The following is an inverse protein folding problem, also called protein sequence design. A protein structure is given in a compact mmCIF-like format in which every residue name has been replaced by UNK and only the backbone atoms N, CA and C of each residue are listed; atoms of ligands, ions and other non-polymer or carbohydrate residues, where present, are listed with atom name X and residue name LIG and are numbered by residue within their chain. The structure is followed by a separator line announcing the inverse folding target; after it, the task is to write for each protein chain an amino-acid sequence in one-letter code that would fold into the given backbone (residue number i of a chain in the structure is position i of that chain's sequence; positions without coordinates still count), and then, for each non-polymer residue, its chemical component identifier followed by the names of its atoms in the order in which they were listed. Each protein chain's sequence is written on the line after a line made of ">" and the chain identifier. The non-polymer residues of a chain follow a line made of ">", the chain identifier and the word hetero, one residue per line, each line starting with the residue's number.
data_IF_564557880806
#
_entry.id   IF_564557880806
#
_cell.length_a   1.000
_cell.length_b   1.000
_cell.length_c   1.000
_cell.angle_alpha   90.00
_cell.angle_beta   90.00
_cell.angle_gamma   90.00
#
_symmetry.space_group_name_H-M   'P 1'
#
loop_
_entity.id
_entity.type
_entity.pdbx_description
1 polymer ?
#
# COMPACT_ATOMS: atom_id res chain seq x y z
N UNK A 1 -5.60 -3.87 6.08
CA UNK A 1 -4.13 -3.76 6.58
C UNK A 1 -4.20 -2.64 7.51
N UNK A 2 -4.28 -2.58 9.20
CA UNK A 2 -4.71 -2.06 10.14
C UNK A 2 -3.67 -0.67 10.09
N UNK A 3 -2.73 -0.94 9.57
CA UNK A 3 -1.33 -0.11 10.28
C UNK A 3 -0.89 0.65 8.91
N UNK A 4 -1.65 0.72 8.44
CA UNK A 4 -1.04 1.69 6.31
C UNK A 4 -1.13 3.10 6.79
N UNK A 5 -2.01 3.47 6.93
CA UNK A 5 -2.13 5.33 7.51
C UNK A 5 -1.23 5.49 8.15
N UNK A 6 -0.97 4.45 9.69
CA UNK A 6 -0.08 4.92 10.24
C UNK A 6 1.71 4.73 9.61
N UNK A 7 1.79 3.91 9.34
CA UNK A 7 3.13 4.05 8.33
C UNK A 7 3.22 4.68 7.14
N UNK A 8 2.04 4.85 6.57
CA UNK A 8 2.28 5.68 5.62
C UNK A 8 2.95 7.72 5.76
N UNK A 9 1.86 8.01 6.96
CA UNK A 9 2.19 8.75 7.81
C UNK A 9 3.81 9.16 7.90
N UNK A 10 4.32 7.75 8.58
CA UNK A 10 6.12 8.07 9.05
C UNK A 10 6.98 8.02 7.80
N UNK A 11 6.03 6.99 6.66
CA UNK A 11 7.09 7.11 5.24
C UNK A 11 7.33 8.24 4.35
N UNK A 12 6.12 8.81 4.30
CA UNK A 12 6.08 9.89 3.12
C UNK A 12 6.79 11.34 4.01
N UNK A 13 7.84 11.42 3.86
CA UNK A 13 8.82 12.24 3.83
C UNK A 13 9.29 12.62 2.29
N UNK A 14 10.16 14.33 2.28
CA UNK A 14 10.21 14.58 0.98
C UNK A 14 11.10 13.37 0.32
N UNK A 15 12.23 13.44 1.14
CA UNK A 15 13.33 12.50 0.59
C UNK A 15 13.00 10.92 0.02
N UNK A 16 11.99 11.15 0.23
CA UNK A 16 11.15 9.53 -0.75
C UNK A 16 11.04 9.68 -1.91
N UNK A 17 11.06 10.89 -2.19
CA UNK A 17 11.14 11.36 -3.99
C UNK A 17 12.15 10.84 -4.62
N UNK A 18 13.09 10.58 -4.11
CA UNK A 18 14.59 9.72 -4.80
C UNK A 18 14.51 8.32 -4.61
N UNK A 19 13.77 8.02 -4.23
CA UNK A 19 13.44 6.53 -3.94
C UNK A 19 13.17 5.78 -4.84
N UNK A 20 14.22 5.26 -6.00
CA UNK A 20 13.73 4.02 -6.79
C UNK A 20 12.85 3.32 -6.78
N UNK A 21 12.27 2.86 -5.67
CA UNK A 21 11.45 1.73 -5.40
C UNK A 21 10.23 2.04 -5.91
N UNK A 22 9.74 3.73 -5.42
CA UNK A 22 8.25 4.03 -5.43
C UNK A 22 8.50 5.36 -6.25
N UNK A 23 7.59 5.38 -7.36
CA UNK A 23 7.58 6.81 -8.56
C UNK A 23 6.08 6.90 -8.35
N UNK A 24 5.41 7.85 -8.61
CA UNK A 24 4.36 7.78 -9.52
C UNK A 24 4.64 8.86 -10.81
N UNK A 25 3.49 8.86 -11.54
CA UNK A 25 3.93 9.55 -12.96
C UNK A 25 3.85 10.90 -12.68
N UNK A 26 4.37 11.39 -13.62
CA UNK A 26 3.88 13.11 -13.90
C UNK A 26 2.29 13.34 -14.06
N UNK A 27 1.24 12.78 -14.29
CA UNK A 27 -0.04 12.73 -14.04
C UNK A 27 -0.47 12.48 -12.73
N UNK A 28 -0.09 12.15 -11.74
CA UNK A 28 -0.58 11.51 -10.66
C UNK A 28 -0.05 12.59 -9.67
N UNK A 29 1.35 13.27 -9.97
CA UNK A 29 2.39 14.45 -9.31
C UNK A 29 0.97 15.66 -9.73
N UNK A 30 0.80 15.61 -11.07
CA UNK A 30 -0.18 17.05 -11.39
C UNK A 30 -1.52 16.97 -10.85
N UNK A 31 -1.93 15.92 -10.16
CA UNK A 31 -3.57 15.68 -9.54
C UNK A 31 -3.15 16.05 -8.34
N UNK A 32 -1.99 15.48 -7.64
CA UNK A 32 -1.82 15.91 -6.11
C UNK A 32 -1.63 17.17 -6.19
N UNK A 33 -0.92 18.03 -7.16
CA UNK A 33 -0.39 19.32 -7.11
C UNK A 33 -1.80 20.74 -7.66
N UNK A 34 -2.39 20.22 -8.03
CA UNK A 34 -3.99 20.66 -8.49
C UNK A 34 -4.83 20.71 -6.82
N UNK A 35 -4.67 19.67 -5.95
CA UNK A 35 -4.96 20.00 -4.90
C UNK A 35 -4.57 20.54 -3.60
N UNK A 36 -3.03 20.81 -3.65
CA UNK A 36 -2.48 21.14 -2.91
C UNK A 36 -1.39 21.89 -3.51
N UNK A 37 -1.58 22.96 -4.36
CA UNK A 37 -0.77 23.45 -5.24
C UNK A 37 0.41 24.50 -4.56
N UNK A 38 0.19 24.33 -3.21
CA UNK A 38 1.51 25.03 -2.25
C UNK A 38 3.16 23.79 -2.13
N UNK A 39 2.46 22.54 -2.02
CA UNK A 39 3.17 21.55 -2.10
C UNK A 39 4.70 21.34 -3.15
N UNK A 40 5.76 21.00 -2.50
CA UNK A 40 6.61 21.31 -3.95
C UNK A 40 7.29 19.84 -4.26
N UNK A 41 6.58 18.96 -3.40
CA UNK A 41 6.63 17.79 -3.76
C UNK A 41 5.36 16.74 -3.56
N UNK A 42 5.79 16.03 -4.40
CA UNK A 42 3.99 15.10 -4.49
C UNK A 42 4.06 13.80 -2.53
N UNK A 43 5.09 14.19 -2.24
CA UNK A 43 5.06 13.25 -1.16
C UNK A 43 4.44 14.16 0.12
N UNK A 44 4.88 15.60 -0.61
CA UNK A 44 4.85 16.33 0.46
C UNK A 44 3.06 17.08 0.17
N UNK A 45 2.49 17.12 -0.79
CA UNK A 45 1.11 17.10 -1.51
C UNK A 45 0.15 16.41 -0.60
N UNK A 46 0.55 14.55 -1.10
CA UNK A 46 0.13 13.73 -0.67
C UNK A 46 -0.12 13.43 0.94
N UNK A 47 0.77 14.17 1.65
CA UNK A 47 0.72 13.90 3.41
C UNK A 47 -0.02 14.88 3.79
N UNK A 48 -0.30 16.29 3.31
CA UNK A 48 -1.00 17.64 3.55
C UNK A 48 -2.85 16.83 2.99
N UNK A 49 -2.79 16.14 2.24
CA UNK A 49 -4.31 15.65 1.46
C UNK A 49 -4.29 15.02 2.75
N UNK A 50 -3.70 13.96 3.45
CA UNK A 50 -3.72 13.26 4.24
C UNK A 50 -4.27 13.47 5.79
N UNK A 51 -3.77 14.48 5.94
CA UNK A 51 -3.27 15.73 6.98
C UNK A 51 -5.02 16.00 7.36
N UNK A 52 -5.31 16.75 6.18
CA UNK A 52 -6.74 17.48 6.29
C UNK A 52 -7.88 16.51 6.43
N UNK A 53 -8.54 16.75 7.66
CA UNK A 53 -9.96 15.81 7.62
C UNK A 53 -10.83 15.68 7.19
N UNK A 54 -10.87 17.23 6.03
CA UNK A 54 -12.26 17.28 5.70
C UNK A 54 -11.77 16.69 3.95
N UNK A 55 -11.47 16.54 3.64
CA UNK A 55 -10.13 16.28 2.14
C UNK A 55 -9.68 14.89 2.70
N UNK A 56 -9.25 14.42 3.80
CA UNK A 56 -8.97 13.11 3.68
C UNK A 56 -10.89 11.81 3.89
N UNK A 57 -11.63 12.63 4.32
CA UNK A 57 -12.76 12.24 3.94
C UNK A 57 -14.00 12.29 2.82
N UNK A 58 -13.33 13.28 2.01
CA UNK A 58 -14.19 13.19 0.90
C UNK A 58 -13.27 11.82 -0.18
N UNK A 59 -14.86 11.44 -0.35
CA UNK A 59 -14.01 10.28 -1.52
C UNK A 59 -14.19 10.60 -2.80
N UNK A 60 -14.30 11.72 -3.28
CA UNK A 60 -14.19 12.02 -4.49
C UNK A 60 -12.53 12.91 -4.40
N UNK A 61 -11.92 13.32 -3.39
CA UNK A 61 -10.77 13.55 -3.84
C UNK A 61 -10.02 12.31 -3.49
N UNK A 62 -10.35 10.82 -2.52
CA UNK A 62 -9.65 9.88 -2.28
C UNK A 62 -9.27 9.27 -3.98
N UNK A 63 -11.06 9.74 -4.85
CA UNK A 63 -10.52 9.20 -5.96
C UNK A 63 -9.86 9.43 -6.80
N UNK A 64 -9.71 11.04 -7.21
CA UNK A 64 -8.57 11.45 -7.80
C UNK A 64 -7.34 10.61 -7.91
N UNK A 65 -6.93 10.41 -6.40
CA UNK A 65 -5.39 10.05 -6.12
C UNK A 65 -5.61 8.52 -5.46
N UNK A 66 -6.56 7.66 -6.25
CA UNK A 66 -6.79 5.81 -6.27
C UNK A 66 -5.73 5.93 -6.31
N UNK A 67 -4.94 5.92 -7.72
CA UNK A 67 -4.35 4.96 -8.37
C UNK A 67 -2.91 5.08 -7.19
N UNK A 68 -2.50 6.27 -6.92
CA UNK A 68 -1.29 6.28 -5.86
C UNK A 68 -1.20 5.89 -5.11
N UNK A 69 -2.43 5.82 -4.17
CA UNK A 69 -3.11 5.32 -2.73
C UNK A 69 -3.13 3.71 -2.95
N UNK A 70 -3.24 3.07 -4.15
CA UNK A 70 -3.07 1.40 -4.40
C UNK A 70 -1.96 1.27 -4.57
N UNK A 71 -1.38 2.33 -5.84
CA UNK A 71 0.40 1.76 -5.68
C UNK A 71 1.23 1.58 -4.57
N UNK A 72 1.03 2.36 -3.10
CA UNK A 72 1.58 2.59 -1.67
C UNK A 72 0.70 1.46 -0.89
N UNK A 73 -0.36 1.22 -1.12
CA UNK A 73 -0.59 0.19 -0.19
C UNK A 73 -0.13 -1.68 -0.85
N UNK A 74 0.37 -1.48 -2.23
CA UNK A 74 1.05 -2.79 -2.49
C UNK A 74 2.50 -2.71 -2.11
N UNK A 75 3.04 -1.73 -2.53
CA UNK A 75 4.54 -1.65 -2.21
C UNK A 75 4.48 -1.82 -0.11
N UNK A 76 3.26 -1.44 0.42
CA UNK A 76 3.45 -1.67 2.00
C UNK A 76 3.29 -2.95 2.31
N UNK A 77 2.14 -4.01 1.52
CA UNK A 77 2.35 -5.56 1.77
C UNK A 77 2.82 -6.07 1.39
N UNK A 78 4.09 -5.62 0.10
CA UNK A 78 4.64 -6.88 -0.75
C UNK A 78 6.49 -6.46 -0.77
N UNK A 79 6.45 -5.27 -0.16
CA UNK A 79 8.20 -4.56 0.33
C UNK A 79 8.17 -4.32 1.40
N UNK A 80 7.29 -3.29 2.05
CA UNK A 80 7.84 -3.22 3.59
C UNK A 80 7.61 -4.14 4.69
N UNK A 81 9.18 -4.08 5.19
CA UNK A 81 9.28 -5.31 6.75
C UNK A 81 9.21 -4.49 8.17
N UNK A 82 9.44 -5.14 8.93
CA UNK A 82 9.88 -4.83 10.27
C UNK A 82 11.01 -4.97 10.37
N UNK A 83 11.41 -3.62 10.24
CA UNK A 83 13.16 -3.00 10.98
C UNK A 83 13.98 -4.10 9.66
N UNK A 84 15.02 -4.62 10.49
CA UNK A 84 16.09 -5.41 9.36
C UNK A 84 15.59 -6.77 9.26
N UNK A 85 14.51 -6.67 9.78
CA UNK A 85 13.79 -8.31 9.49
C UNK A 85 13.19 -8.60 8.04
N UNK A 86 13.02 -10.18 8.10
CA UNK A 86 12.33 -11.05 6.42
C UNK A 86 10.59 -10.25 6.90
N UNK A 87 10.25 -10.03 7.77
CA UNK A 87 8.78 -10.43 8.60
C UNK A 87 7.92 -9.48 7.93
N UNK A 88 6.75 -9.28 7.09
CA UNK A 88 6.05 -8.18 6.40
C UNK A 88 5.59 -7.01 7.41
N UNK A 89 5.68 -6.06 7.51
CA UNK A 89 5.42 -5.45 7.97
C UNK A 89 4.20 -4.83 8.59
N UNK A 90 2.75 -5.74 8.25
CA UNK A 90 1.97 -5.55 8.49
C UNK A 90 1.40 -6.84 8.91
N UNK A 91 0.68 -6.85 10.28
CA UNK A 91 0.69 -7.68 11.33
C UNK A 91 -0.47 -8.98 10.34
N UNK A 92 -1.45 -8.64 9.59
CA UNK A 92 -2.04 -9.77 9.55
C UNK A 92 -1.84 -10.22 8.08
N UNK A 93 -0.56 -9.25 7.07
CA UNK A 93 -0.14 -10.23 6.06
C UNK A 93 0.65 -10.54 6.59
N UNK A 94 1.64 -10.46 7.68
CA UNK A 94 2.29 -11.66 8.40
C UNK A 94 1.35 -12.76 8.63
N UNK A 95 0.33 -12.82 9.32
CA UNK A 95 -0.27 -14.14 9.80
C UNK A 95 -0.61 -14.66 8.54
N UNK A 96 -1.17 -14.38 7.63
CA UNK A 96 -1.98 -15.27 6.20
C UNK A 96 -0.87 -15.69 5.52
N UNK A 97 0.30 -14.65 5.64
CA UNK A 97 1.66 -15.39 4.51
C UNK A 97 2.78 -16.30 4.62
N UNK A 98 2.62 -16.54 6.70
CA UNK A 98 3.29 -17.06 7.23
C UNK A 98 2.22 -18.79 7.35
N UNK A 99 1.32 -18.45 7.30
CA UNK A 99 0.12 -19.36 6.62
C UNK A 99 0.28 -20.02 5.14
N UNK A 100 1.03 -19.67 4.11
CA UNK A 100 1.11 -20.28 3.26
C UNK A 100 0.33 -19.35 1.98
N UNK A 101 -0.28 -18.25 2.44
CA UNK A 101 -1.19 -17.91 1.56
C UNK A 101 0.00 -16.95 0.84
N UNK A 102 -0.87 -16.48 -0.57
CA UNK A 102 -0.37 -15.22 -2.16
C UNK A 102 -1.35 -14.49 -1.25
N UNK A 103 -0.59 -12.83 -1.51
CA UNK A 103 -1.58 -12.09 -2.07
C UNK A 103 -2.22 -11.94 -3.46
N UNK A 104 -3.41 -11.63 -3.80
CA UNK A 104 -4.21 -11.99 -4.64
C UNK A 104 -4.67 -10.85 -5.00
N UNK A 105 -5.06 -9.87 -4.43
CA UNK A 105 -5.61 -8.76 -4.72
C UNK A 105 -5.91 -7.27 -3.77
N UNK A 106 -5.53 -6.05 -3.96
CA UNK A 106 -5.59 -4.96 -2.78
C UNK A 106 -7.19 -4.25 -3.28
N UNK A 107 -8.18 -4.24 -2.80
CA UNK A 107 -9.13 -3.59 -3.11
C UNK A 107 -9.27 -2.12 -2.43
N UNK A 108 -9.59 -1.21 -3.55
CA UNK A 108 -10.15 0.10 -3.40
C UNK A 108 -11.53 -0.07 -2.44
N UNK A 109 -11.40 1.20 -1.32
CA UNK A 109 -12.81 1.40 -0.50
C UNK A 109 -13.53 0.00 -0.01
N UNK A 110 -13.19 -1.38 -0.26
CA UNK A 110 -13.76 -2.37 0.26
C UNK A 110 -14.10 -1.92 2.20
N UNK A 111 -13.39 -1.26 2.97
CA UNK A 111 -14.03 -0.94 3.97
C UNK A 111 -14.23 0.90 4.17
N UNK A 112 -15.14 1.09 4.27
CA UNK A 112 -15.51 2.57 4.00
C UNK A 112 -16.06 2.84 4.95
N UNK A 113 -15.91 2.19 6.10
CA UNK A 113 -16.26 2.63 7.81
C UNK A 113 -15.53 3.68 7.99
N UNK A 114 -15.60 4.30 9.11
CA UNK A 114 -14.86 5.40 9.50
C UNK A 114 -13.71 4.82 10.36
N UNK A 115 -13.67 3.54 10.71
CA UNK A 115 -12.66 2.43 11.42
C UNK A 115 -11.29 2.44 9.56
N UNK A 116 -12.65 1.68 8.68
CA UNK A 116 -11.63 1.42 7.51
C UNK A 116 -10.84 2.33 7.10
N UNK A 117 -11.42 3.28 6.74
CA UNK A 117 -11.08 5.19 6.08
C UNK A 117 -9.82 5.41 6.94
N UNK A 118 -9.78 5.11 8.60
CA UNK A 118 -8.89 5.31 9.17
C UNK A 118 -7.66 4.87 9.65
N UNK A 119 -7.63 3.72 9.29
CA UNK A 119 -6.39 2.32 9.29
C UNK A 119 -5.60 2.37 7.96
N UNK A 120 -7.02 2.43 6.95
CA UNK A 120 -5.82 1.89 5.36
C UNK A 120 -6.79 2.48 4.27
N UNK A 121 -7.31 3.89 4.83
CA UNK A 121 -8.09 4.55 3.74
C UNK A 121 -8.89 4.12 3.01
N UNK A 122 -9.34 3.10 3.53
CA UNK A 122 -10.89 1.86 2.50
C UNK A 122 -10.28 0.88 2.60
N UNK A 123 -8.47 0.94 2.03
CA UNK A 123 -7.91 -0.15 1.38
C UNK A 123 -7.99 -1.60 2.32
N UNK A 124 -8.67 -2.91 1.68
CA UNK A 124 -8.38 -4.00 2.02
C UNK A 124 -7.78 -4.87 1.13
N UNK A 125 -6.76 -6.34 1.77
CA UNK A 125 -6.02 -7.13 1.01
C UNK A 125 -6.63 -8.48 1.07
N UNK A 126 -7.04 -9.15 -0.24
CA UNK A 126 -7.67 -10.85 0.00
C UNK A 126 -6.21 -11.33 0.05
N UNK A 127 -6.01 -12.11 0.82
CA UNK A 127 -5.26 -13.49 0.70
C UNK A 127 -6.18 -14.70 0.03
N UNK A 128 -5.15 -15.28 -1.06
CA UNK A 128 -5.57 -16.49 -1.65
C UNK A 128 -4.64 -17.80 -1.17
N UNK A 129 -5.83 -18.84 -0.74
CA UNK A 129 -4.98 -20.33 -0.19
C UNK A 129 -4.73 -20.94 -1.03
N UNK A 130 -4.16 -21.30 -2.22
CA UNK A 130 -3.48 -22.05 -3.19
C UNK A 130 -3.35 -23.92 -2.59
N UNK A 131 -4.00 -24.74 -2.30
CA UNK A 131 -3.82 -25.88 -1.67
C UNK A 131 -2.17 -26.65 -2.28
N UNK A 132 -1.73 -26.45 -3.54
CA UNK A 132 -0.60 -26.95 -4.16
C UNK A 132 0.04 -26.12 -4.06
N UNK A 133 0.16 -25.05 -3.32
CA UNK A 133 1.18 -23.87 -3.60
C UNK A 133 1.45 -23.91 -1.62
N UNK A 134 0.54 -23.76 -0.60
CA UNK A 134 0.78 -23.65 0.31
C UNK A 134 2.22 -23.58 0.78
N UNK A 135 3.01 -25.12 0.92
CA UNK A 135 4.07 -25.27 1.27
C UNK A 135 4.64 -24.52 1.29
N UNK A 136 5.28 -24.43 -0.30
CA UNK A 136 6.15 -23.81 -0.92
C UNK A 136 6.02 -22.01 -0.60
N UNK A 137 4.97 -21.89 -0.57
CA UNK A 137 4.78 -20.13 -0.20
C UNK A 137 5.18 -19.86 0.94
N UNK A 138 4.29 -20.88 2.18
CA UNK A 138 5.02 -20.68 3.61
C UNK A 138 6.63 -21.00 3.70
N UNK A 139 7.68 -21.82 3.50
CA UNK A 139 8.86 -22.15 2.92
C UNK A 139 9.20 -20.88 2.93
N UNK A 140 9.17 -20.32 1.39
CA UNK A 140 9.55 -19.18 1.25
C UNK A 140 9.48 -17.72 1.72
N UNK A 141 8.26 -17.70 2.27
CA UNK A 141 7.98 -16.23 3.34
C UNK A 141 8.68 -16.54 4.35
N UNK A 142 8.91 -17.84 5.22
CA UNK A 142 9.68 -17.92 5.83
C UNK A 142 10.60 -18.17 6.45
N UNK A 143 12.08 -18.45 5.35
CA UNK A 143 13.16 -18.72 4.92
C UNK A 143 14.04 -17.24 4.37
N UNK A 144 13.03 -16.84 3.16
CA UNK A 144 13.59 -15.82 2.37
C UNK A 144 12.83 -14.38 2.06
N UNK A 145 11.62 -14.59 3.15
CA UNK A 145 10.89 -13.09 3.43
C UNK A 145 9.76 -13.20 1.96
N UNK A 146 9.63 -14.13 1.06
CA UNK A 146 9.44 -13.96 -0.35
C UNK A 146 7.90 -13.99 0.12
N UNK A 147 7.20 -13.11 -0.60
CA UNK A 147 5.86 -13.35 -0.56
C UNK A 147 5.16 -13.53 -2.30
N UNK A 148 4.34 -14.85 -2.05
CA UNK A 148 3.70 -15.20 -3.23
C UNK A 148 2.43 -14.31 -4.19
N UNK A 149 2.31 -14.12 -4.82
CA UNK A 149 1.07 -13.37 -5.80
C UNK A 149 0.93 -14.16 -6.28
N UNK A 150 -0.92 -14.09 -6.25
CA UNK A 150 -1.97 -15.22 -7.09
C UNK A 150 -2.52 -13.92 -8.13
N UNK A 151 -2.39 -12.72 -7.68
CA UNK A 151 -3.57 -11.90 -8.55
C UNK A 151 -2.54 -11.15 -9.80
N UNK A 152 -3.81 -10.97 -10.41
CA UNK A 152 -3.12 -10.30 -12.14
C UNK A 152 -3.35 -8.92 -12.24
N UNK A 153 -3.92 -8.27 -11.10
CA UNK A 153 -3.63 -6.65 -10.62
C UNK A 153 -2.32 -6.11 -11.86
N UNK A 154 -2.80 -5.18 -12.28
CA UNK A 154 -1.82 -4.36 -13.18
C UNK A 154 -0.94 -3.32 -11.93
N UNK A 155 -1.41 -3.54 -10.93
CA UNK A 155 -0.77 -2.49 -9.72
C UNK A 155 0.50 -3.65 -9.46
N UNK A 156 0.29 -4.74 -9.63
CA UNK A 156 1.28 -6.02 -8.90
C UNK A 156 2.56 -5.94 -9.95
N UNK A 157 1.99 -4.96 -11.63
CA UNK A 157 3.22 -5.40 -12.67
C UNK A 157 3.99 -4.05 -12.60
N UNK A 158 3.19 -2.93 -12.00
CA UNK A 158 4.02 -1.74 -11.73
C UNK A 158 5.21 -1.53 -10.77
N UNK A 159 4.89 -2.71 -9.97
CA UNK A 159 6.38 -2.48 -8.83
C UNK A 159 7.10 -3.77 -9.63
N UNK A 160 8.12 -3.22 -10.27
CA UNK A 160 9.03 -4.51 -10.41
C UNK A 160 9.42 -5.76 -9.25
N UNK A 161 8.81 -6.59 -9.39
CA UNK A 161 9.31 -7.84 -8.52
C UNK A 161 10.17 -8.57 -9.02
#
# INVERSE_FOLDING_TARGET
>A
MPLFTTWLKKWLTPDICENPDMRITEEEEKVIAGIVPEAKVWTEGLRRILEDREIAKNVETLNQIRSVILKLGARYILKEKRGETKIAFDPVANFHLKNGASVHCINWMADPSSRGIRNSLGLMCNYNYITDAIEKNNAGYLNEGKIAISGTDLIYKSLDF
#
